data_IF_327419802528
#
_entry.id   IF_327419802528
#
_cell.length_a   1.000
_cell.length_b   1.000
_cell.length_c   1.000
_cell.angle_alpha   90.00
_cell.angle_beta   90.00
_cell.angle_gamma   90.00
#
_symmetry.space_group_name_H-M   'P 1'
#
loop_
_entity.id
_entity.type
_entity.pdbx_description
1 polymer ?
#
# COMPACT_ATOMS: atom_id res chain seq x y z
N UNK A 1 -4.46 7.22 16.43
CA UNK A 1 -3.94 5.71 16.48
C UNK A 1 -4.21 4.85 17.59
N UNK A 2 -4.40 3.32 17.19
CA UNK A 2 -4.43 2.47 18.83
C UNK A 2 -3.31 2.22 19.47
N UNK A 3 -3.07 1.42 20.74
CA UNK A 3 -1.94 1.09 20.91
C UNK A 3 -1.33 0.06 20.38
N UNK A 4 -2.08 -0.73 20.16
CA UNK A 4 -1.75 -2.38 18.96
C UNK A 4 -0.74 -1.78 17.84
N UNK A 5 -1.12 -0.75 17.12
CA UNK A 5 -0.28 -0.36 15.88
C UNK A 5 0.78 0.39 16.73
N UNK A 6 0.97 0.83 17.62
CA UNK A 6 2.30 1.32 18.26
C UNK A 6 3.15 0.56 18.59
N UNK A 7 2.84 -0.77 19.16
CA UNK A 7 3.15 -1.78 19.81
C UNK A 7 3.56 -2.88 18.16
N UNK A 8 3.16 -2.68 17.26
CA UNK A 8 3.36 -3.52 16.07
C UNK A 8 4.25 -3.01 15.04
N UNK A 9 4.61 -1.44 15.38
CA UNK A 9 5.73 -0.54 14.81
C UNK A 9 6.50 -0.41 15.80
N UNK A 10 6.74 -0.31 17.15
CA UNK A 10 8.23 -1.04 17.57
C UNK A 10 8.57 -2.31 17.58
N UNK A 11 7.45 -3.24 17.10
CA UNK A 11 8.13 -4.93 16.79
C UNK A 11 8.54 -4.61 15.40
N UNK A 12 8.68 -3.47 14.39
CA UNK A 12 9.15 -3.66 12.96
C UNK A 12 10.09 -3.32 13.05
N UNK A 13 10.38 -2.06 13.85
CA UNK A 13 11.67 -1.36 14.27
C UNK A 13 12.60 -2.35 15.03
N UNK A 14 12.19 -2.78 15.90
CA UNK A 14 13.67 -3.73 16.66
C UNK A 14 13.70 -5.14 15.87
N UNK A 15 12.57 -5.25 14.67
CA UNK A 15 13.53 -6.25 13.97
C UNK A 15 13.63 -5.56 12.28
N UNK A 16 14.34 -4.16 12.18
CA UNK A 16 14.41 -3.98 11.09
C UNK A 16 13.30 -4.06 9.89
N UNK A 17 12.01 -4.60 10.12
CA UNK A 17 11.25 -4.88 9.14
C UNK A 17 10.51 -3.43 8.96
N UNK A 18 11.25 -2.55 8.45
CA UNK A 18 11.08 -1.08 8.50
C UNK A 18 10.01 -0.98 6.85
N UNK A 19 9.90 -1.78 6.07
CA UNK A 19 9.67 -1.84 4.79
C UNK A 19 7.77 -1.94 4.88
N UNK A 20 6.76 -1.39 3.79
CA UNK A 20 5.38 -1.16 3.45
C UNK A 20 5.05 -1.05 2.11
N UNK A 21 3.94 -1.06 2.03
CA UNK A 21 3.56 -0.69 0.20
C UNK A 21 1.90 0.20 0.28
N UNK A 22 1.87 0.47 -0.59
CA UNK A 22 0.74 1.70 -0.96
C UNK A 22 -0.12 -0.17 -1.78
N UNK A 23 -1.39 0.04 -1.11
CA UNK A 23 -2.01 -1.01 -1.92
C UNK A 23 -3.19 -0.66 -3.12
N UNK A 24 -3.55 -1.24 -3.94
CA UNK A 24 -3.93 -0.57 -5.31
C UNK A 24 -4.80 -1.45 -5.99
N UNK A 25 -5.51 -1.20 -6.17
CA UNK A 25 -7.06 -2.11 -6.95
C UNK A 25 -7.44 -1.74 -7.67
N UNK A 26 -6.69 -1.23 -9.14
CA UNK A 26 -6.63 -1.18 -10.26
C UNK A 26 -7.86 -2.18 -11.44
N UNK A 27 -8.67 -1.54 -12.03
CA UNK A 27 -10.00 -2.20 -12.69
C UNK A 27 -8.44 -3.15 -14.06
N UNK A 28 -9.47 -3.90 -14.18
CA UNK A 28 -8.41 -4.90 -14.96
C UNK A 28 -8.23 -4.44 -16.63
N UNK A 29 -9.45 -3.78 -17.22
CA UNK A 29 -9.41 -2.85 -18.34
C UNK A 29 -8.02 -2.22 -18.38
N UNK A 30 -7.81 -1.52 -17.34
CA UNK A 30 -7.07 -0.77 -16.95
C UNK A 30 -5.55 -1.18 -16.79
N UNK A 31 -5.58 -1.83 -16.79
CA UNK A 31 -3.90 -2.86 -15.78
C UNK A 31 -2.66 -2.38 -16.81
N UNK A 32 -2.72 -2.58 -17.85
CA UNK A 32 -1.66 -2.86 -18.75
C UNK A 32 -1.49 -1.24 -18.65
N UNK A 33 -2.46 -0.28 -19.22
CA UNK A 33 -1.43 1.01 -18.98
C UNK A 33 -1.41 1.89 -17.59
N UNK A 34 -1.87 1.30 -16.23
CA UNK A 34 -1.49 1.80 -15.24
C UNK A 34 0.02 1.20 -14.77
N UNK A 35 0.04 -0.20 -15.04
CA UNK A 35 1.31 -1.01 -14.79
C UNK A 35 2.38 -0.39 -15.69
N UNK A 36 2.61 0.00 -17.04
CA UNK A 36 3.09 0.42 -18.02
C UNK A 36 4.03 2.56 -17.54
N UNK A 37 3.07 3.02 -16.65
CA UNK A 37 3.11 3.65 -16.01
C UNK A 37 4.33 3.72 -14.87
N UNK A 38 3.76 3.05 -13.84
CA UNK A 38 4.30 2.57 -12.96
C UNK A 38 5.71 2.16 -13.09
N UNK A 39 6.22 1.38 -13.95
CA UNK A 39 7.31 1.17 -14.75
C UNK A 39 8.35 1.97 -15.18
N UNK A 40 7.39 3.12 -15.96
CA UNK A 40 8.01 4.64 -16.13
C UNK A 40 8.92 4.86 -14.96
N UNK A 41 8.27 5.57 -13.86
CA UNK A 41 8.01 5.52 -12.94
C UNK A 41 9.32 4.87 -12.00
N UNK A 42 9.61 3.81 -12.14
CA UNK A 42 10.60 2.65 -10.84
C UNK A 42 11.62 3.43 -11.98
N UNK A 43 11.61 3.02 -13.36
CA UNK A 43 12.88 2.93 -14.12
C UNK A 43 13.28 4.57 -13.82
N UNK A 44 12.42 5.39 -14.10
CA UNK A 44 12.88 7.05 -13.19
C UNK A 44 13.58 6.89 -12.16
N UNK A 45 13.25 6.55 -11.06
CA UNK A 45 13.73 6.29 -9.69
C UNK A 45 12.97 7.06 -9.11
N UNK A 46 11.75 7.27 -9.35
CA UNK A 46 10.40 8.25 -8.86
C UNK A 46 9.76 7.18 -8.03
N UNK A 47 9.63 5.83 -8.50
CA UNK A 47 9.37 5.19 -7.42
C UNK A 47 10.53 4.24 -6.85
N UNK A 48 10.43 3.18 -6.16
CA UNK A 48 11.34 2.17 -5.51
C UNK A 48 11.56 1.05 -6.04
N UNK A 49 10.23 0.30 -5.78
CA UNK A 49 9.52 -0.89 -6.53
C UNK A 49 8.33 -1.32 -6.53
N UNK A 50 7.82 -2.42 -7.24
CA UNK A 50 6.47 -2.35 -7.74
C UNK A 50 5.98 -3.77 -8.13
N UNK A 51 4.94 -4.16 -7.35
CA UNK A 51 4.45 -5.46 -8.08
C UNK A 51 2.83 -5.86 -8.59
N UNK A 52 2.50 -6.69 -9.64
CA UNK A 52 1.11 -6.50 -9.69
C UNK A 52 0.64 -7.91 -9.95
N UNK A 53 -0.19 -8.61 -9.38
CA UNK A 53 -0.81 -9.75 -9.28
C UNK A 53 -1.25 -9.73 -11.11
N UNK A 54 -0.99 -11.69 -11.36
CA UNK A 54 -1.03 -11.60 -12.80
C UNK A 54 -2.37 -12.51 -12.51
N UNK A 55 -3.03 -12.55 -13.94
CA UNK A 55 -4.50 -12.81 -14.70
C UNK A 55 -4.89 -14.47 -13.64
N UNK A 56 -3.24 -15.11 -13.77
CA UNK A 56 -3.32 -16.09 -13.09
C UNK A 56 -4.00 -16.31 -11.18
N UNK A 57 -2.72 -15.22 -11.16
CA UNK A 57 -2.96 -15.15 -9.51
C UNK A 57 -4.39 -14.32 -9.11
N UNK A 58 -5.41 -14.11 -10.04
CA UNK A 58 -6.36 -13.22 -9.50
C UNK A 58 -7.37 -14.80 -9.53
N UNK A 59 -7.34 -15.74 -10.54
CA UNK A 59 -8.07 -16.66 -10.83
C UNK A 59 -8.13 -17.61 -9.69
N UNK A 60 -6.86 -18.02 -9.36
CA UNK A 60 -6.55 -18.78 -8.50
C UNK A 60 -6.86 -18.91 -7.14
N UNK A 61 -7.41 -17.07 -6.67
CA UNK A 61 -7.83 -16.92 -5.39
C UNK A 61 -9.57 -16.92 -5.64
N UNK A 62 -10.23 -17.58 -6.67
CA UNK A 62 -11.33 -17.61 -6.98
C UNK A 62 -12.46 -16.23 -6.73
N UNK A 63 -11.37 -15.37 -7.30
CA UNK A 63 -11.92 -13.51 -6.76
C UNK A 63 -12.94 -13.35 -8.19
N UNK A 64 -13.99 -13.09 -7.59
CA UNK A 64 -14.97 -12.18 -8.36
C UNK A 64 -14.71 -11.04 -9.07
N UNK A 65 -13.30 -10.05 -7.99
CA UNK A 65 -13.46 -8.74 -8.44
C UNK A 65 -13.50 -8.78 -9.97
N UNK A 66 -13.55 -7.59 -10.74
CA UNK A 66 -12.66 -6.82 -11.54
C UNK A 66 -11.23 -6.29 -11.61
N UNK A 67 -10.84 -6.37 -10.41
CA UNK A 67 -9.28 -5.74 -9.98
C UNK A 67 -7.98 -6.42 -9.62
N UNK A 68 -6.92 -5.63 -9.76
CA UNK A 68 -5.76 -6.69 -10.13
C UNK A 68 -5.06 -5.85 -8.79
N UNK A 69 -4.52 -6.78 -7.97
CA UNK A 69 -3.01 -5.94 -6.73
C UNK A 69 -2.56 -5.68 -7.65
N UNK A 70 -2.18 -4.67 -7.00
CA UNK A 70 -0.99 -3.66 -7.29
C UNK A 70 0.09 -3.18 -5.84
N UNK A 71 1.28 -3.24 -5.52
CA UNK A 71 2.05 -3.16 -4.49
C UNK A 71 2.84 -1.97 -4.78
N UNK A 72 3.29 -0.40 -4.38
CA UNK A 72 3.88 -0.14 -4.57
C UNK A 72 4.78 0.52 -3.51
N UNK A 73 6.21 -0.03 -3.09
CA UNK A 73 7.07 0.01 -1.90
C UNK A 73 7.63 1.19 -1.64
N UNK A 74 7.06 1.33 -0.19
CA UNK A 74 8.00 2.51 0.33
C UNK A 74 9.10 1.47 1.54
N UNK A 75 10.45 2.16 1.49
CA UNK A 75 11.26 1.16 2.04
C UNK A 75 11.81 1.58 3.48
N UNK A 76 10.86 2.54 4.35
CA UNK A 76 10.67 3.02 5.65
C UNK A 76 9.48 3.42 5.78
N UNK A 77 8.51 3.50 6.25
CA UNK A 77 7.19 3.32 6.61
C UNK A 77 7.61 4.35 8.11
N UNK A 78 8.57 4.72 8.75
CA UNK A 78 8.68 5.64 9.72
C UNK A 78 8.85 6.94 9.40
N UNK A 79 9.68 7.06 7.90
CA UNK A 79 9.22 7.93 7.12
C UNK A 79 8.54 8.58 6.58
N UNK A 80 7.34 9.36 7.27
CA UNK A 80 5.67 9.68 7.02
C UNK A 80 6.19 10.58 5.81
N UNK A 81 7.07 11.37 5.44
CA UNK A 81 7.22 12.39 4.70
C UNK A 81 7.63 11.70 3.28
N UNK A 82 8.15 10.56 3.03
CA UNK A 82 8.35 9.46 2.25
C UNK A 82 7.00 8.59 1.83
N UNK A 83 6.63 8.33 2.85
CA UNK A 83 5.19 7.43 2.95
C UNK A 83 4.36 8.50 1.73
N UNK A 84 4.15 9.75 2.15
CA UNK A 84 2.93 10.93 1.46
C UNK A 84 3.55 11.15 0.36
N UNK A 85 5.12 11.29 -0.16
CA UNK A 85 5.50 11.24 -1.35
C UNK A 85 5.10 10.45 -2.32
N UNK A 86 5.11 8.92 -1.89
CA UNK A 86 5.08 8.16 -2.81
C UNK A 86 3.60 8.05 -3.17
N UNK A 87 2.41 8.03 -2.00
CA UNK A 87 1.07 8.85 -1.74
C UNK A 87 0.59 9.68 -3.09
N UNK A 88 1.87 10.90 -2.80
CA UNK A 88 1.05 12.20 -3.81
C UNK A 88 1.29 11.70 -5.16
N UNK A 89 2.41 10.95 -5.47
CA UNK A 89 3.28 10.32 -6.45
C UNK A 89 1.90 9.71 -8.12
N UNK A 90 1.48 8.15 -6.73
CA UNK A 90 0.96 7.58 -6.98
C UNK A 90 -0.62 8.29 -7.48
N UNK A 91 -1.36 9.30 -6.94
CA UNK A 91 -2.41 9.98 -6.77
C UNK A 91 -2.04 11.15 -8.20
N UNK A 92 -1.14 12.09 -8.57
CA UNK A 92 -1.12 13.02 -9.47
C UNK A 92 -0.59 12.27 -10.37
N UNK A 93 0.26 11.02 -10.67
CA UNK A 93 0.02 10.24 -11.87
C UNK A 93 -1.02 9.14 -12.65
N UNK A 94 -2.17 9.39 -11.33
CA UNK A 94 -3.58 8.59 -11.85
C UNK A 94 -3.43 7.15 -12.23
N UNK A 95 -2.45 6.75 -11.08
CA UNK A 95 -2.35 5.56 -10.87
C UNK A 95 -3.50 4.39 -11.05
N UNK A 96 -3.83 5.07 -9.68
CA UNK A 96 -5.12 4.38 -8.55
C UNK A 96 -6.17 4.90 -10.09
N UNK A 97 -6.54 5.45 -10.69
CA UNK A 97 -7.71 5.56 -11.40
C UNK A 97 -8.58 6.13 -10.82
N UNK A 98 -10.01 7.20 -11.29
CA UNK A 98 -10.95 7.84 -10.75
C UNK A 98 -11.50 6.98 -9.15
N UNK A 99 -11.70 8.19 -8.70
CA UNK A 99 -12.37 7.91 -6.93
C UNK A 99 -11.95 6.46 -5.97
N UNK A 100 -10.62 6.03 -6.35
CA UNK A 100 -10.17 4.67 -5.85
C UNK A 100 -9.48 5.24 -4.44
N UNK A 101 -9.66 4.40 -2.81
CA UNK A 101 -9.21 4.55 -2.01
C UNK A 101 -7.94 3.30 -2.15
N UNK A 102 -6.88 4.06 -1.96
CA UNK A 102 -5.60 3.01 -1.42
C UNK A 102 -5.09 3.34 -0.16
N UNK A 103 -4.65 1.91 0.24
CA UNK A 103 -3.88 2.50 1.68
C UNK A 103 -2.45 1.78 2.39
N UNK A 104 -2.36 1.97 2.79
CA UNK A 104 -0.38 1.85 3.36
C UNK A 104 -0.95 0.73 3.57
N UNK A 105 -0.20 -0.58 4.25
CA UNK A 105 0.52 -1.67 4.82
C UNK A 105 1.92 -2.13 5.03
N UNK A 106 2.06 -1.86 6.24
CA UNK A 106 3.56 -2.14 6.64
C UNK A 106 3.97 -3.67 6.35
N UNK A 107 4.89 -4.34 5.43
CA UNK A 107 5.24 -6.14 5.38
C UNK A 107 4.76 -6.57 6.21
N UNK A 108 5.82 -6.21 7.81
CA UNK A 108 5.39 -7.12 8.96
C UNK A 108 3.94 -7.25 9.07
N UNK A 109 2.81 -6.81 8.68
CA UNK A 109 1.70 -7.12 9.35
C UNK A 109 0.82 -8.08 8.14
N UNK A 110 1.66 -7.73 6.96
CA UNK A 110 1.32 -9.57 5.67
C UNK A 110 2.29 -10.49 6.22
N UNK A 111 3.16 -10.12 7.13
CA UNK A 111 4.13 -11.57 7.58
C UNK A 111 3.32 -12.20 8.91
N UNK A 112 2.93 -11.48 9.51
CA UNK A 112 2.10 -11.64 10.41
C UNK A 112 0.60 -12.12 10.39
N UNK A 113 0.36 -12.26 9.07
CA UNK A 113 -1.14 -12.78 8.58
C UNK A 113 -2.11 -11.86 8.91
N UNK A 114 -1.65 -10.36 9.31
CA UNK A 114 -2.99 -9.23 9.58
C UNK A 114 -3.48 -8.87 8.24
N UNK A 115 -5.16 -8.91 8.58
CA UNK A 115 -5.93 -8.54 7.31
C UNK A 115 -7.05 -8.50 8.04
N UNK A 116 -7.47 -7.16 7.30
CA UNK A 116 -9.07 -5.98 8.00
C UNK A 116 -9.85 -7.56 8.95
N UNK A 117 -9.92 -8.99 8.34
CA UNK A 117 -11.13 -9.47 9.56
C UNK A 117 -10.09 -10.11 10.51
N UNK A 118 -9.11 -10.30 10.69
CA UNK A 118 -8.44 -10.49 12.20
C UNK A 118 -7.73 -9.02 13.03
N UNK A 119 -7.60 -8.28 12.40
CA UNK A 119 -6.66 -6.97 12.60
C UNK A 119 -7.69 -6.83 14.49
N UNK A 120 -8.70 -6.94 14.59
CA UNK A 120 -8.72 -6.95 16.08
C UNK A 120 -8.21 -7.88 17.29
N UNK A 121 -7.90 -8.93 16.76
CA UNK A 121 -7.16 -9.91 17.40
C UNK A 121 -5.50 -9.06 17.67
N UNK A 122 -4.66 -8.46 17.15
CA UNK A 122 -3.74 -7.40 17.29
C UNK A 122 -3.82 -6.18 17.77
N UNK A 123 -5.12 -6.07 18.64
CA UNK A 123 -5.14 -4.44 18.67
C UNK A 123 -5.59 -3.33 18.22
N UNK A 124 -5.63 -3.93 16.33
CA UNK A 124 -5.84 -2.46 15.73
C UNK A 124 -6.88 -2.52 15.04
N UNK A 125 -7.72 -1.58 14.55
CA UNK A 125 -8.22 -1.12 14.07
C UNK A 125 -8.72 -1.58 12.37
N UNK A 126 -7.87 -1.69 11.93
CA UNK A 126 -7.75 -2.52 10.50
C UNK A 126 -6.35 -2.63 9.58
N UNK A 127 -5.88 -3.29 9.26
CA UNK A 127 -4.53 -3.14 8.81
C UNK A 127 -4.26 -2.51 7.69
N UNK A 128 -4.32 -1.33 7.98
CA UNK A 128 -4.30 0.17 6.96
C UNK A 128 -3.39 0.72 8.24
N UNK A 129 -2.37 1.02 7.93
CA UNK A 129 -1.12 1.91 8.43
C UNK A 129 -1.54 3.40 8.36
N UNK A 130 -1.27 3.44 7.09
CA UNK A 130 -1.67 5.17 6.59
C UNK A 130 -2.66 5.31 5.49
N UNK A 131 -3.79 5.93 5.60
CA UNK A 131 -4.45 6.66 4.37
C UNK A 131 -4.02 7.96 3.71
N UNK A 132 -4.11 8.03 2.60
CA UNK A 132 -3.72 9.15 1.49
C UNK A 132 -3.82 10.77 2.18
N UNK A 133 -5.53 10.55 2.26
CA UNK A 133 -6.03 11.47 3.12
C UNK A 133 -5.40 12.10 4.24
N UNK A 134 -5.61 10.92 5.12
CA UNK A 134 -5.02 11.48 6.46
C UNK A 134 -3.39 11.77 6.87
N UNK A 135 -2.12 11.94 5.21
CA UNK A 135 -1.26 11.91 5.35
C UNK A 135 -1.22 13.82 5.04
N UNK A 136 -2.34 13.79 3.84
CA UNK A 136 -2.02 14.62 3.59
C UNK A 136 -2.96 16.02 4.48
N UNK A 137 -3.80 15.69 5.19
CA UNK A 137 -4.19 16.52 6.01
C UNK A 137 -3.05 17.11 7.32
N UNK A 138 -2.28 15.96 7.77
CA UNK A 138 -1.16 16.18 8.28
C UNK A 138 0.19 17.03 7.39
N UNK A 139 0.17 17.29 6.27
CA UNK A 139 1.40 17.84 5.46
C UNK A 139 0.98 19.02 5.11
N UNK A 140 -0.81 19.49 4.97
CA UNK A 140 -1.13 20.95 4.66
C UNK A 140 -0.81 21.64 6.29
N UNK A 141 -1.03 21.47 7.38
CA UNK A 141 -1.11 21.91 8.38
C UNK A 141 0.81 22.75 8.78
#
# INVERSE_FOLDING_TARGET
MTEGHAELDEAAFNREELGGEWLLFPKRQMIGTVWQRVLELVADGRLYDAQVGTAWHHEARSSRSKRYYMGIAVPNYFDVSDVYRVGDLITTEDIVGDDQVFFFKPLLYTRLGIHQRNAESYGIDSSTRYTFSALRDLTMD
#
